data_IF_044653106701
#
_entry.id   IF_044653106701
#
_cell.length_a   1.000
_cell.length_b   1.000
_cell.length_c   1.000
_cell.angle_alpha   90.00
_cell.angle_beta   90.00
_cell.angle_gamma   90.00
#
_symmetry.space_group_name_H-M   'P 1'
#
loop_
_entity.id
_entity.type
_entity.pdbx_description
1 polymer ?
#
# COMPACT_ATOMS: atom_id res chain seq x y z
N UNK A 1 1.11 -6.23 30.99
CA UNK A 1 1.47 -5.98 29.54
C UNK A 1 3.11 -5.37 29.96
N UNK A 2 3.70 -4.20 30.82
CA UNK A 2 4.95 -3.93 30.87
C UNK A 2 5.38 -5.23 31.39
N UNK A 3 5.09 -6.21 32.35
CA UNK A 3 6.08 -7.48 33.01
C UNK A 3 5.61 -8.32 32.11
N UNK A 4 5.03 -9.18 30.84
CA UNK A 4 4.76 -9.68 29.80
C UNK A 4 5.81 -9.35 28.98
N UNK A 5 5.96 -7.69 28.41
CA UNK A 5 7.28 -7.34 27.35
C UNK A 5 8.42 -7.37 27.87
N UNK A 6 8.89 -7.09 29.28
CA UNK A 6 10.21 -7.11 29.98
C UNK A 6 10.49 -8.65 29.76
N UNK A 7 9.78 -9.74 30.03
CA UNK A 7 10.13 -11.04 30.32
C UNK A 7 10.20 -11.55 28.93
N UNK A 8 9.83 -11.05 27.93
CA UNK A 8 10.35 -11.83 26.60
C UNK A 8 11.56 -11.12 26.11
N UNK A 9 11.84 -9.86 26.00
CA UNK A 9 12.98 -9.26 26.67
C UNK A 9 14.16 -9.46 26.76
N UNK A 10 13.87 -10.34 28.05
CA UNK A 10 15.17 -11.17 29.12
C UNK A 10 15.07 -12.15 28.46
N UNK A 11 14.08 -13.21 28.00
CA UNK A 11 14.60 -14.49 27.36
C UNK A 11 14.85 -14.00 25.77
N UNK A 12 15.20 -12.85 25.12
CA UNK A 12 15.77 -12.86 24.04
C UNK A 12 16.81 -12.43 24.64
N UNK A 13 17.48 -11.85 25.77
CA UNK A 13 18.87 -11.49 26.19
C UNK A 13 19.45 -12.67 26.35
N UNK A 14 18.48 -13.74 27.53
CA UNK A 14 19.50 -14.20 27.70
C UNK A 14 19.09 -15.71 26.45
N UNK A 15 18.97 -15.59 25.73
CA UNK A 15 19.21 -16.55 24.38
C UNK A 15 20.44 -15.58 23.26
N UNK A 16 20.93 -14.54 23.61
CA UNK A 16 22.02 -14.31 22.76
C UNK A 16 23.18 -14.15 23.56
N UNK A 17 23.24 -14.65 25.04
CA UNK A 17 23.90 -14.82 25.96
C UNK A 17 24.33 -15.88 25.70
N UNK A 18 23.43 -17.18 25.79
CA UNK A 18 24.00 -18.50 25.03
C UNK A 18 24.15 -18.65 24.19
N UNK A 19 24.55 -17.85 22.97
CA UNK A 19 25.04 -17.45 21.62
C UNK A 19 26.45 -17.39 21.94
N UNK A 20 27.17 -17.09 22.86
CA UNK A 20 28.12 -16.56 23.08
C UNK A 20 28.15 -14.67 23.20
N UNK A 21 27.00 -14.17 23.46
CA UNK A 21 27.36 -12.64 23.90
C UNK A 21 26.68 -12.04 22.39
N UNK A 22 26.85 -10.69 22.61
CA UNK A 22 25.76 -9.81 21.47
C UNK A 22 26.57 -9.84 20.51
N UNK A 23 28.17 -9.75 20.67
CA UNK A 23 29.46 -9.34 19.71
C UNK A 23 29.35 -10.55 18.73
N UNK A 24 29.60 -11.71 19.29
CA UNK A 24 29.45 -13.05 18.67
C UNK A 24 28.14 -13.13 17.66
N UNK A 25 26.69 -13.17 18.26
CA UNK A 25 26.23 -13.22 17.68
C UNK A 25 25.49 -12.13 16.68
N UNK A 26 26.30 -11.01 16.56
CA UNK A 26 26.23 -9.70 15.53
C UNK A 26 27.00 -9.99 14.16
N UNK A 27 28.69 -10.63 14.87
CA UNK A 27 29.28 -11.34 13.80
C UNK A 27 28.87 -12.74 12.70
N UNK A 28 28.02 -13.40 13.96
CA UNK A 28 27.35 -14.12 13.13
C UNK A 28 26.18 -13.78 12.27
N UNK A 29 25.69 -12.77 12.46
CA UNK A 29 24.51 -12.65 11.77
C UNK A 29 22.90 -13.06 12.61
N UNK A 30 22.83 -13.34 13.36
CA UNK A 30 21.99 -13.91 14.10
C UNK A 30 20.73 -12.89 14.47
N UNK A 31 21.50 -11.91 15.08
CA UNK A 31 20.49 -10.56 15.66
C UNK A 31 19.89 -9.61 14.43
N UNK A 32 21.01 -9.78 13.21
CA UNK A 32 19.97 -9.11 11.75
C UNK A 32 19.09 -9.87 11.25
N UNK A 33 19.11 -11.47 11.24
CA UNK A 33 18.01 -12.14 10.75
C UNK A 33 17.41 -12.23 11.53
N UNK A 34 17.01 -11.74 12.63
CA UNK A 34 15.95 -11.90 13.75
C UNK A 34 14.88 -10.11 13.77
N UNK A 35 15.96 -9.37 13.41
CA UNK A 35 15.46 -7.89 13.17
C UNK A 35 14.91 -8.08 11.94
N UNK A 36 15.55 -9.03 10.62
CA UNK A 36 15.39 -8.22 9.32
C UNK A 36 14.01 -9.78 9.42
N UNK A 37 13.57 -10.84 10.04
CA UNK A 37 12.32 -11.12 9.95
C UNK A 37 11.05 -10.80 10.63
N UNK A 38 11.44 -9.96 11.69
CA UNK A 38 10.46 -8.30 12.38
C UNK A 38 10.14 -7.90 10.76
N UNK A 39 10.69 -7.32 10.80
CA UNK A 39 10.98 -6.08 9.36
C UNK A 39 9.66 -6.56 8.74
N UNK A 40 10.51 -7.83 7.71
CA UNK A 40 9.89 -8.55 6.82
C UNK A 40 8.04 -8.53 7.39
N UNK A 41 8.05 -9.02 8.84
CA UNK A 41 6.72 -9.41 9.11
C UNK A 41 5.77 -8.03 9.03
N UNK A 42 6.32 -6.76 9.62
CA UNK A 42 6.22 -5.87 9.65
C UNK A 42 5.14 -5.07 8.09
N UNK A 43 6.21 -5.21 7.28
CA UNK A 43 6.46 -4.78 6.09
C UNK A 43 4.65 -5.46 5.41
N UNK A 44 4.75 -6.85 5.54
CA UNK A 44 3.89 -7.52 5.29
C UNK A 44 2.21 -7.31 6.07
N UNK A 45 2.39 -6.72 7.01
CA UNK A 45 0.97 -6.29 8.23
C UNK A 45 0.70 -4.98 7.23
N UNK A 46 2.05 -4.29 6.44
CA UNK A 46 1.33 -2.56 6.55
C UNK A 46 0.91 -2.76 4.87
N UNK A 47 1.44 -3.91 4.25
CA UNK A 47 0.92 -3.64 2.52
C UNK A 47 -0.48 -4.06 2.93
N UNK A 48 -0.95 -5.37 4.11
CA UNK A 48 -2.12 -5.43 3.81
C UNK A 48 -3.13 -4.91 4.53
N UNK A 49 -2.65 -3.69 4.92
CA UNK A 49 -3.54 -2.72 5.79
C UNK A 49 -3.79 -2.76 7.10
N UNK A 50 -3.06 -3.79 7.54
CA UNK A 50 -3.28 -4.70 8.92
C UNK A 50 -2.79 -3.37 10.09
N UNK A 51 -1.29 -3.08 9.66
CA UNK A 51 -0.96 -2.05 10.53
C UNK A 51 -1.30 -0.44 9.36
N UNK A 52 -2.14 0.54 10.17
CA UNK A 52 -1.83 1.82 9.50
C UNK A 52 -1.23 2.65 10.04
N UNK A 53 -0.61 3.03 8.93
CA UNK A 53 0.05 4.58 8.72
C UNK A 53 -0.65 5.46 7.90
N UNK A 54 -1.13 6.18 8.76
CA UNK A 54 -2.49 7.03 8.81
C UNK A 54 -1.63 8.71 7.75
N UNK A 55 -2.19 8.50 6.47
CA UNK A 55 -1.64 9.10 5.45
C UNK A 55 -0.79 8.60 4.62
N UNK A 56 -0.34 7.69 4.43
CA UNK A 56 0.20 6.98 3.77
C UNK A 56 -0.52 5.43 3.28
N UNK A 57 -0.79 4.67 3.87
CA UNK A 57 -1.51 3.51 3.38
C UNK A 57 -2.84 3.73 3.87
N UNK A 58 -3.18 4.39 4.54
CA UNK A 58 -4.80 4.43 4.25
C UNK A 58 -4.82 5.94 4.90
N UNK A 59 -6.27 6.79 4.29
CA UNK A 59 -6.41 8.17 4.45
C UNK A 59 -5.91 9.31 3.96
N UNK A 60 -5.14 8.81 2.82
CA UNK A 60 -4.02 9.71 2.09
C UNK A 60 -4.49 11.34 1.62
N UNK A 61 -3.72 12.12 2.10
CA UNK A 61 -4.01 13.47 1.17
C UNK A 61 -4.15 13.57 -0.18
N UNK A 62 -5.32 13.37 -0.75
CA UNK A 62 -5.96 13.45 -2.17
C UNK A 62 -4.79 14.48 -2.75
N UNK A 63 -4.76 15.79 -2.31
CA UNK A 63 -3.76 17.33 -3.16
C UNK A 63 -2.30 17.01 -2.75
N UNK A 64 -1.88 15.87 -1.86
CA UNK A 64 -0.22 16.21 -1.54
C UNK A 64 0.48 15.43 -2.72
N UNK A 65 1.88 16.60 -2.61
CA UNK A 65 2.78 15.77 -3.73
C UNK A 65 4.00 15.23 -2.35
N UNK A 66 4.25 14.36 -2.62
CA UNK A 66 5.51 13.96 -2.19
C UNK A 66 6.70 14.04 -3.02
N UNK A 67 7.52 14.65 -4.31
CA UNK A 67 8.53 14.31 -4.99
C UNK A 67 9.57 15.04 -4.51
N UNK A 68 8.85 16.24 -3.11
CA UNK A 68 9.91 17.11 -2.55
C UNK A 68 11.34 16.60 -1.05
N UNK A 69 10.31 15.66 -1.27
CA UNK A 69 10.89 14.75 0.14
C UNK A 69 11.30 13.48 -0.36
N UNK A 70 12.38 13.67 -1.30
CA UNK A 70 12.68 12.19 -1.72
C UNK A 70 13.53 11.36 -0.39
N UNK A 71 13.60 9.88 -0.27
CA UNK A 71 14.53 9.52 0.71
C UNK A 71 15.46 9.62 0.70
N UNK A 72 16.05 10.31 1.86
CA UNK A 72 17.79 10.25 2.06
C UNK A 72 18.26 8.98 1.98
N UNK A 73 18.87 9.28 0.80
CA UNK A 73 20.24 8.19 0.51
C UNK A 73 20.68 8.05 1.98
N UNK A 74 21.05 6.91 2.55
CA UNK A 74 21.29 6.82 3.30
C UNK A 74 23.09 6.00 3.25
N UNK A 75 23.66 7.71 3.20
CA UNK A 75 25.14 8.35 3.04
C UNK A 75 25.89 7.24 3.92
N UNK A 76 26.75 6.32 3.88
CA UNK A 76 27.97 5.35 4.51
C UNK A 76 28.43 7.30 5.23
N UNK A 77 28.46 7.01 6.58
CA UNK A 77 29.41 7.33 7.85
C UNK A 77 30.36 7.98 7.32
N UNK A 78 31.29 7.00 6.50
CA UNK A 78 32.81 7.21 6.09
C UNK A 78 33.24 8.20 5.24
N UNK A 79 32.06 9.04 4.42
CA UNK A 79 32.58 10.11 4.14
C UNK A 79 33.17 10.22 2.70
N UNK A 80 33.81 8.90 2.02
CA UNK A 80 34.54 8.80 1.03
C UNK A 80 33.74 7.41 0.01
N UNK A 81 34.28 7.59 -1.02
CA UNK A 81 33.82 6.56 -1.83
C UNK A 81 34.06 5.30 -2.22
N UNK A 82 34.58 4.74 -0.49
CA UNK A 82 35.06 3.44 -0.37
C UNK A 82 33.63 2.39 -0.32
N UNK A 83 33.75 1.26 -1.18
CA UNK A 83 33.01 0.39 -0.85
C UNK A 83 33.59 -0.48 0.07
N UNK A 84 32.96 -0.45 1.57
CA UNK A 84 33.09 -1.19 2.62
C UNK A 84 32.92 -2.43 2.29
N UNK A 85 33.73 -3.29 2.55
CA UNK A 85 33.82 -4.87 2.45
C UNK A 85 32.92 -4.80 3.61
N UNK A 86 31.56 -5.58 3.71
CA UNK A 86 30.80 -5.42 4.91
C UNK A 86 31.07 -7.13 5.54
N UNK A 87 32.22 -6.86 6.58
CA UNK A 87 32.45 -8.44 7.23
C UNK A 87 31.23 -8.87 7.99
N UNK A 88 30.39 -8.13 7.92
CA UNK A 88 29.02 -8.98 8.48
C UNK A 88 27.59 -8.60 7.72
N UNK A 89 26.57 -9.92 8.16
CA UNK A 89 25.52 -8.88 7.15
C UNK A 89 24.99 -7.92 8.10
N UNK A 90 24.24 -7.31 7.12
CA UNK A 90 23.39 -5.78 7.44
C UNK A 90 22.00 -6.06 7.87
N UNK A 91 21.74 -5.25 8.72
CA UNK A 91 20.18 -4.85 8.99
C UNK A 91 19.40 -4.48 7.44
N UNK A 92 18.19 -4.26 7.13
CA UNK A 92 17.53 -3.30 6.33
C UNK A 92 17.08 -2.72 6.94
N UNK A 93 17.82 -1.37 6.11
CA UNK A 93 17.50 0.32 6.55
C UNK A 93 16.12 0.83 5.74
N UNK A 94 14.92 0.13 5.68
CA UNK A 94 14.03 0.51 4.80
C UNK A 94 13.11 1.45 5.90
N UNK A 95 11.74 1.61 5.49
CA UNK A 95 10.62 2.95 6.06
C UNK A 95 9.54 1.42 6.08
N UNK A 96 9.00 1.60 7.08
CA UNK A 96 7.46 0.39 7.02
C UNK A 96 6.65 0.61 5.65
N UNK A 97 7.06 2.20 5.28
CA UNK A 97 5.84 2.40 4.29
C UNK A 97 6.91 2.62 2.95
N UNK A 98 7.90 2.09 2.75
CA UNK A 98 8.93 2.45 1.64
C UNK A 98 8.08 1.66 0.06
N UNK A 99 7.29 0.68 0.34
CA UNK A 99 6.32 0.62 -1.21
C UNK A 99 5.24 1.25 -1.69
N UNK A 100 4.81 2.02 -0.28
CA UNK A 100 3.94 3.02 -1.07
C UNK A 100 4.50 4.33 -1.14
N UNK A 101 5.44 4.78 -0.45
CA UNK A 101 6.30 5.56 -1.10
C UNK A 101 7.35 5.45 -2.32
N UNK A 102 6.99 4.56 -2.41
CA UNK A 102 8.47 4.16 -4.08
C UNK A 102 6.88 4.09 -5.20
N UNK A 103 6.08 3.39 -4.54
CA UNK A 103 4.34 3.94 -5.68
C UNK A 103 4.55 4.83 -5.69
N UNK A 104 4.05 5.76 -4.66
CA UNK A 104 3.51 7.78 -5.08
C UNK A 104 4.23 7.87 -5.80
N UNK A 105 5.86 7.86 -5.77
CA UNK A 105 7.18 8.48 -5.87
C UNK A 105 6.78 8.50 -7.48
N UNK A 106 6.82 7.10 -8.12
CA UNK A 106 7.13 6.85 -9.57
C UNK A 106 5.39 6.91 -10.36
N UNK A 107 4.58 7.48 -9.56
CA UNK A 107 3.35 7.89 -9.58
C UNK A 107 3.37 9.19 -10.19
N UNK A 108 4.13 10.12 -9.27
CA UNK A 108 4.53 11.39 -9.97
C UNK A 108 5.61 11.48 -10.63
N UNK A 109 6.59 11.22 -10.50
CA UNK A 109 7.78 11.06 -11.28
C UNK A 109 6.89 10.62 -13.01
N UNK A 110 6.41 9.87 -13.26
CA UNK A 110 5.62 9.58 -14.70
C UNK A 110 5.18 10.51 -15.06
N UNK A 111 4.71 12.27 -14.16
CA UNK A 111 4.06 13.19 -15.11
C UNK A 111 2.00 12.91 -15.27
N UNK A 112 1.97 11.72 -15.28
CA UNK A 112 0.94 11.00 -15.23
C UNK A 112 -0.36 10.80 -14.18
N UNK A 113 -1.11 11.23 -13.91
CA UNK A 113 -2.06 10.85 -12.70
C UNK A 113 -3.05 9.64 -13.34
N UNK A 114 -2.82 8.53 -12.64
CA UNK A 114 -4.55 8.13 -13.74
C UNK A 114 -5.35 8.27 -12.55
N UNK A 115 -6.61 8.25 -13.63
CA UNK A 115 -7.87 8.97 -12.84
C UNK A 115 -8.81 7.28 -12.95
N UNK A 116 -8.95 7.49 -11.67
CA UNK A 116 -9.76 6.05 -11.34
C UNK A 116 -11.35 6.93 -10.57
N UNK A 117 -11.94 5.96 -11.79
CA UNK A 117 -13.69 6.29 -11.68
C UNK A 117 -14.42 5.33 -10.69
N UNK A 118 -15.20 6.14 -10.10
CA UNK A 118 -15.91 4.98 -9.32
C UNK A 118 -17.48 4.63 -9.71
N UNK A 119 -17.61 3.34 -10.45
CA UNK A 119 -18.72 3.12 -11.22
C UNK A 119 -20.02 2.36 -9.70
N UNK A 120 -20.64 3.59 -8.99
CA UNK A 120 -21.61 3.39 -7.82
C UNK A 120 -22.62 2.81 -8.47
N UNK A 121 -23.11 1.62 -8.46
CA UNK A 121 -24.45 1.18 -8.64
C UNK A 121 -25.15 0.28 -7.46
N UNK A 122 -26.61 0.13 -8.05
CA UNK A 122 -27.05 -0.90 -7.01
C UNK A 122 -27.22 -0.43 -5.47
N UNK A 123 -27.42 -1.57 -4.36
CA UNK A 123 -27.57 -1.17 -2.80
C UNK A 123 -26.62 -0.24 -2.38
N UNK A 124 -27.51 1.15 -1.78
CA UNK A 124 -26.86 2.36 -1.82
C UNK A 124 -25.60 1.91 -0.79
N UNK A 125 -25.99 1.23 0.73
CA UNK A 125 -25.13 1.27 1.75
C UNK A 125 -23.83 0.85 1.17
N UNK A 126 -24.11 -0.58 0.54
CA UNK A 126 -22.42 -1.84 -0.30
C UNK A 126 -22.09 -0.82 -0.98
N UNK A 127 -22.70 0.17 -2.22
CA UNK A 127 -22.16 0.66 -3.27
C UNK A 127 -21.00 1.95 -2.48
N UNK A 128 -21.40 2.93 -1.38
CA UNK A 128 -20.75 3.73 -0.48
C UNK A 128 -19.63 2.81 0.25
N UNK A 129 -19.47 1.94 0.36
CA UNK A 129 -18.55 1.61 1.43
C UNK A 129 -17.54 1.02 0.16
N UNK A 130 -17.86 0.09 -0.82
CA UNK A 130 -16.79 -0.18 -1.65
C UNK A 130 -16.09 1.05 -2.05
N UNK A 131 -17.17 2.14 -2.62
CA UNK A 131 -16.22 3.31 -3.34
C UNK A 131 -15.72 3.84 -2.43
N UNK A 132 -15.76 4.28 -0.95
CA UNK A 132 -14.94 4.57 -0.04
C UNK A 132 -13.82 3.94 0.27
N UNK A 133 -13.64 2.78 0.15
CA UNK A 133 -12.33 1.71 0.30
C UNK A 133 -11.69 1.73 -0.69
N UNK A 134 -12.18 1.60 -1.90
CA UNK A 134 -11.49 2.14 -3.48
C UNK A 134 -11.07 3.27 -3.67
N UNK A 135 -11.90 4.47 -3.36
CA UNK A 135 -10.94 6.02 -3.19
C UNK A 135 -9.96 5.85 -2.58
N UNK A 136 -10.01 5.48 -1.00
CA UNK A 136 -8.70 5.61 -0.39
C UNK A 136 -7.57 4.53 -0.47
N UNK A 137 -8.06 3.73 -1.12
CA UNK A 137 -7.00 2.39 -1.52
C UNK A 137 -6.22 3.21 -2.83
N UNK A 138 -7.04 3.28 -3.69
CA UNK A 138 -5.95 3.66 -5.05
C UNK A 138 -5.36 5.43 -5.17
N UNK A 139 -6.36 6.54 -3.93
CA UNK A 139 -5.42 7.87 -3.78
C UNK A 139 -4.05 7.38 -2.86
N UNK A 140 -3.92 6.01 -2.13
CA UNK A 140 -2.71 6.12 -1.57
C UNK A 140 -1.24 6.00 -2.55
N UNK A 141 -1.65 5.53 -3.94
CA UNK A 141 -0.92 5.19 -4.87
C UNK A 141 -0.41 6.18 -5.71
N UNK A 142 -1.34 7.96 -5.19
CA UNK A 142 -1.02 9.08 -5.84
C UNK A 142 -2.38 9.23 -6.91
N UNK A 143 -3.24 8.20 -7.38
CA UNK A 143 -4.09 8.44 -8.53
C UNK A 143 -5.04 9.39 -7.64
N UNK A 144 -5.44 9.95 -9.48
CA UNK A 144 -6.78 11.21 -8.88
C UNK A 144 -8.03 9.93 -8.82
N UNK A 145 -8.85 10.02 -7.99
CA UNK A 145 -10.00 9.48 -7.69
C UNK A 145 -11.79 10.21 -7.93
N UNK A 146 -12.39 10.04 -8.57
CA UNK A 146 -13.68 10.48 -9.18
C UNK A 146 -14.63 9.53 -8.38
N UNK A 147 -15.40 9.79 -6.94
CA UNK A 147 -16.20 9.15 -6.65
C UNK A 147 -17.90 10.17 -7.30
N UNK A 148 -19.15 9.86 -6.84
CA UNK A 148 -20.21 10.29 -7.33
C UNK A 148 -21.15 9.43 -6.23
N UNK A 149 -22.49 9.51 -6.08
CA UNK A 149 -24.08 9.62 -5.69
C UNK A 149 -24.52 8.45 -6.32
N UNK A 150 -24.01 7.72 -7.42
CA UNK A 150 -24.64 6.62 -8.39
C UNK A 150 -25.28 6.80 -9.10
N UNK A 151 -25.30 5.72 -10.54
CA UNK A 151 -25.81 5.39 -11.45
C UNK A 151 -27.13 4.62 -11.50
N UNK A 152 -28.21 5.03 -12.03
CA UNK A 152 -29.40 4.07 -12.46
C UNK A 152 -28.99 3.06 -13.05
N UNK A 153 -28.35 3.27 -13.98
CA UNK A 153 -27.71 2.27 -15.05
C UNK A 153 -26.66 1.89 -15.38
N UNK A 154 -25.82 1.16 -15.84
CA UNK A 154 -24.30 0.83 -16.09
C UNK A 154 -24.24 1.19 -17.18
N UNK A 155 -24.74 1.50 -18.25
CA UNK A 155 -24.74 2.74 -19.48
C UNK A 155 -24.49 3.86 -19.13
N UNK A 156 -25.17 4.59 -18.02
CA UNK A 156 -24.74 5.79 -17.79
C UNK A 156 -23.79 5.99 -17.25
N UNK A 157 -23.21 5.07 -16.02
CA UNK A 157 -22.33 5.11 -15.32
C UNK A 157 -20.52 4.95 -16.34
N UNK A 158 -20.51 4.03 -17.07
CA UNK A 158 -19.86 4.18 -18.56
C UNK A 158 -19.59 5.32 -19.16
N UNK A 159 -20.63 5.92 -19.56
CA UNK A 159 -20.70 7.11 -20.78
C UNK A 159 -20.23 7.99 -19.54
N UNK A 160 -20.62 8.64 -18.29
CA UNK A 160 -19.66 9.33 -17.17
C UNK A 160 -18.52 9.22 -16.82
N UNK A 161 -17.88 7.61 -16.94
CA UNK A 161 -16.60 7.17 -16.72
C UNK A 161 -15.34 7.76 -17.79
N UNK A 162 -16.27 7.52 -19.10
CA UNK A 162 -15.52 8.02 -20.58
C UNK A 162 -15.38 9.77 -20.40
N UNK A 163 -16.48 10.54 -20.40
CA UNK A 163 -16.27 11.57 -20.69
C UNK A 163 -15.97 12.49 -19.47
N UNK A 164 -15.06 11.69 -18.08
CA UNK A 164 -14.16 11.78 -17.06
C UNK A 164 -12.95 11.55 -17.65
N UNK A 165 -12.70 10.86 -18.71
CA UNK A 165 -11.33 10.41 -19.51
C UNK A 165 -10.89 9.35 -18.18
N UNK A 166 -11.56 8.28 -17.49
CA UNK A 166 -11.46 7.49 -16.52
C UNK A 166 -10.02 6.29 -17.35
N UNK A 167 -9.13 6.17 -16.73
CA UNK A 167 -8.28 5.09 -16.81
C UNK A 167 -8.21 3.77 -16.35
N UNK A 168 -8.85 4.18 -15.32
CA UNK A 168 -9.77 2.64 -14.33
C UNK A 168 -11.16 3.35 -14.13
N UNK A 169 -11.73 1.64 -14.75
CA UNK A 169 -13.37 2.04 -13.54
C UNK A 169 -13.64 0.71 -12.80
N UNK A 170 -13.69 1.66 -11.65
CA UNK A 170 -14.04 0.26 -10.68
C UNK A 170 -15.53 -0.11 -10.00
N UNK A 171 -16.07 -1.00 -10.48
CA UNK A 171 -17.26 -1.43 -10.29
C UNK A 171 -18.04 -1.34 -8.99
N UNK A 172 -18.63 -0.30 -8.09
CA UNK A 172 -18.80 -0.42 -6.36
C UNK A 172 -20.20 -0.97 -6.29
N UNK A 173 -20.38 -2.02 -5.48
CA UNK A 173 -21.91 -2.77 -5.80
C UNK A 173 -22.22 -3.50 -4.46
N UNK A 174 -22.79 -4.26 -4.17
CA UNK A 174 -23.10 -5.29 -3.05
C UNK A 174 -22.53 -7.02 -4.18
N UNK A 175 -22.31 -7.67 -2.95
CA UNK A 175 -21.83 -8.86 -3.70
C UNK A 175 -22.55 -9.66 -4.85
N UNK A 176 -24.20 -9.51 -3.87
CA UNK A 176 -24.99 -10.38 -4.32
C UNK A 176 -25.42 -9.89 -6.21
N UNK A 177 -24.65 -8.59 -6.19
CA UNK A 177 -25.30 -7.55 -7.50
C UNK A 177 -24.32 -7.81 -8.36
N UNK A 178 -23.08 -7.93 -7.86
CA UNK A 178 -22.08 -8.00 -9.15
C UNK A 178 -22.64 -9.04 -10.65
N UNK A 179 -23.04 -10.44 -10.20
CA UNK A 179 -23.94 -10.80 -11.22
C UNK A 179 -24.07 -10.58 -12.25
N UNK A 180 -25.16 -9.10 -12.12
CA UNK A 180 -26.20 -8.83 -12.85
C UNK A 180 -25.19 -7.71 -13.15
N UNK A 181 -24.30 -6.80 -12.90
CA UNK A 181 -24.08 -5.14 -13.02
C UNK A 181 -22.55 -5.74 -14.06
N UNK A 182 -21.54 -6.48 -13.40
CA UNK A 182 -20.06 -6.82 -13.85
C UNK A 182 -19.91 -7.11 -15.67
N UNK A 183 -20.55 -8.27 -15.76
CA UNK A 183 -20.59 -8.31 -17.29
C UNK A 183 -21.13 -7.83 -18.22
N UNK A 184 -22.13 -6.97 -17.93
CA UNK A 184 -22.67 -5.49 -18.86
C UNK A 184 -21.90 -4.47 -18.63
N UNK A 185 -21.11 -4.43 -17.84
CA UNK A 185 -19.84 -2.94 -17.37
C UNK A 185 -18.98 -3.30 -18.35
N UNK A 186 -18.37 -4.44 -18.34
CA UNK A 186 -16.82 -4.73 -18.72
C UNK A 186 -17.37 -4.91 -20.43
N UNK A 187 -18.28 -5.10 -20.86
CA UNK A 187 -18.39 -5.50 -21.89
C UNK A 187 -19.15 -3.82 -22.69
N UNK A 188 -20.14 -3.05 -21.59
CA UNK A 188 -20.26 -1.74 -22.12
C UNK A 188 -18.93 -0.84 -22.06
N UNK A 189 -18.31 -1.13 -21.30
CA UNK A 189 -16.40 -0.22 -21.27
C UNK A 189 -15.78 -0.52 -22.42
N UNK A 190 -15.55 -1.97 -22.98
CA UNK A 190 -15.39 -2.57 -24.35
C UNK A 190 -13.48 -2.19 -24.52
N UNK A 191 -12.78 -2.61 -23.65
CA UNK A 191 -11.33 -2.00 -23.32
C UNK A 191 -10.59 -0.80 -23.32
N UNK A 192 -11.89 0.30 -23.09
CA UNK A 192 -11.62 1.71 -23.13
C UNK A 192 -11.08 1.79 -21.94
N UNK A 193 -10.89 1.18 -20.78
CA UNK A 193 -10.49 1.59 -19.64
C UNK A 193 -9.78 -0.04 -18.77
N UNK A 194 -9.43 0.68 -17.72
CA UNK A 194 -8.99 -1.06 -16.57
C UNK A 194 -10.22 -0.88 -15.91
N UNK A 195 -10.98 -2.37 -15.84
CA UNK A 195 -11.97 -2.53 -15.19
C UNK A 195 -11.64 -3.47 -14.01
N UNK A 196 -12.39 -2.71 -13.09
CA UNK A 196 -11.78 -3.75 -11.56
C UNK A 196 -13.34 -3.97 -10.55
N UNK A 197 -13.27 -4.59 -9.90
CA UNK A 197 -14.74 -5.22 -9.34
C UNK A 197 -14.62 -4.84 -7.84
N UNK A 198 -14.98 -3.93 -7.27
CA UNK A 198 -14.34 -3.87 -5.74
C UNK A 198 -15.63 -4.68 -4.97
N UNK A 199 -14.76 -6.12 -5.27
CA UNK A 199 -15.64 -7.30 -3.93
C UNK A 199 -14.61 -8.39 -4.58
N UNK A 200 -15.21 -9.46 -3.71
CA UNK A 200 -14.82 -11.05 -3.40
C UNK A 200 -15.84 -11.73 -4.29
N UNK A 201 -15.74 -12.44 -5.55
CA UNK A 201 -15.89 -12.38 -6.38
C UNK A 201 -16.57 -13.87 -6.21
#
# INVERSE_FOLDING_TARGET
>A
LTVSIAKQAWDLFLAVEEDGGFYASVKAGKVQAAVNESNKARHAAVAKRKEVLLGTNQFPNFNEKAGDKKPVEATCCCGGGHTCEKDVPTLNFDRAASEFEALRLETEASGKRPKAFMLTIGNLAMRQARAQYSCNFLACAGYEVVDNLGFPTVEEGIEAAMAAKADIVVLCSSDDEYAEYAVPAFKALNGRAMFIVAGAP
#
